data_IF_926274757584
#
_entry.id   IF_926274757584
#
_cell.length_a   1.000
_cell.length_b   1.000
_cell.length_c   1.000
_cell.angle_alpha   90.00
_cell.angle_beta   90.00
_cell.angle_gamma   90.00
#
_symmetry.space_group_name_H-M   'P 1'
#
loop_
_entity.id
_entity.type
_entity.pdbx_description
1 polymer ?
#
# COMPACT_ATOMS: atom_id res chain seq x y z
N UNK A 1 0.58 24.59 6.40
CA UNK A 1 1.59 23.27 5.60
C UNK A 1 1.98 23.90 4.35
N UNK A 2 1.30 23.94 3.55
CA UNK A 2 1.98 24.58 1.89
C UNK A 2 2.51 25.67 1.98
N UNK A 3 2.49 26.85 2.51
CA UNK A 3 2.67 28.17 2.23
C UNK A 3 3.95 28.72 1.78
N UNK A 4 4.98 27.59 1.08
CA UNK A 4 6.11 27.81 0.71
C UNK A 4 6.57 27.44 -1.10
N UNK A 5 7.62 28.19 -1.35
CA UNK A 5 7.60 27.82 -2.88
C UNK A 5 7.82 26.26 -2.88
N UNK A 6 6.90 25.39 -4.38
CA UNK A 6 6.84 24.62 -4.64
C UNK A 6 7.70 24.08 -5.71
N UNK A 7 8.32 23.13 -5.77
CA UNK A 7 9.68 22.39 -6.78
C UNK A 7 8.91 21.25 -7.30
N UNK A 8 8.67 21.18 -8.79
CA UNK A 8 8.19 19.66 -9.26
C UNK A 8 9.53 18.88 -9.94
N UNK A 9 9.96 18.07 -9.75
CA UNK A 9 11.02 16.78 -10.54
C UNK A 9 10.30 16.16 -11.17
N UNK A 10 10.39 15.96 -12.45
CA UNK A 10 10.25 14.76 -13.45
C UNK A 10 11.21 14.13 -14.28
N UNK A 11 12.92 14.55 -13.92
CA UNK A 11 13.41 13.72 -14.42
C UNK A 11 14.28 12.74 -13.46
N UNK A 12 14.96 12.25 -13.89
CA UNK A 12 15.46 10.97 -13.33
C UNK A 12 16.99 11.30 -12.69
N UNK A 13 17.57 12.47 -13.22
CA UNK A 13 19.06 12.75 -13.08
C UNK A 13 18.71 13.27 -11.74
N UNK A 14 17.86 14.52 -11.10
CA UNK A 14 17.85 15.10 -9.76
C UNK A 14 17.52 14.19 -8.86
N UNK A 15 16.79 12.85 -9.24
CA UNK A 15 16.56 11.95 -8.28
C UNK A 15 17.50 11.60 -7.19
N UNK A 16 18.76 11.16 -7.51
CA UNK A 16 19.70 10.94 -7.04
C UNK A 16 20.57 11.87 -5.80
N UNK A 17 20.69 13.44 -6.15
CA UNK A 17 20.97 14.49 -5.75
C UNK A 17 20.37 14.71 -4.38
N UNK A 18 18.77 14.83 -4.62
CA UNK A 18 18.09 14.52 -3.88
C UNK A 18 18.10 13.46 -2.50
N UNK A 19 17.81 12.32 -3.19
CA UNK A 19 17.92 11.20 -2.44
C UNK A 19 19.37 10.88 -1.42
N UNK A 20 20.41 11.24 -2.02
CA UNK A 20 21.66 11.76 -0.96
C UNK A 20 21.13 12.90 0.28
N UNK A 21 21.05 13.74 -0.06
CA UNK A 21 20.27 14.66 0.63
C UNK A 21 19.10 14.44 1.42
N UNK A 22 18.91 12.92 2.00
CA UNK A 22 17.39 12.62 2.43
C UNK A 22 16.68 12.95 4.05
N UNK A 23 17.99 13.53 4.66
CA UNK A 23 17.75 14.21 5.49
C UNK A 23 17.28 15.84 5.30
N UNK A 24 17.60 16.48 4.69
CA UNK A 24 17.80 17.88 4.43
C UNK A 24 16.51 18.20 3.27
N UNK A 25 16.18 17.38 2.34
CA UNK A 25 15.15 16.62 2.08
C UNK A 25 13.86 15.60 2.60
N UNK A 26 13.70 15.99 3.45
CA UNK A 26 13.14 15.02 4.36
C UNK A 26 11.62 15.22 4.07
N UNK A 27 11.10 13.61 4.07
CA UNK A 27 9.60 13.23 4.29
C UNK A 27 9.28 12.94 5.74
N UNK A 28 10.41 12.96 6.64
CA UNK A 28 10.24 12.51 7.98
C UNK A 28 9.45 13.29 8.96
N UNK A 29 9.65 14.38 8.23
CA UNK A 29 8.46 16.06 8.99
C UNK A 29 7.60 15.90 8.66
N UNK A 30 7.23 15.80 7.09
CA UNK A 30 5.69 15.76 6.37
C UNK A 30 5.12 14.31 6.42
N UNK A 31 5.84 12.87 7.47
CA UNK A 31 4.64 11.84 7.95
C UNK A 31 3.95 12.48 9.40
N UNK A 32 5.23 12.65 10.01
CA UNK A 32 4.93 13.08 11.92
C UNK A 32 3.51 14.42 11.36
N UNK A 33 4.04 14.80 10.77
CA UNK A 33 2.72 16.27 10.96
C UNK A 33 1.45 15.69 10.22
N UNK A 34 1.35 14.49 8.83
CA UNK A 34 0.40 13.94 8.37
C UNK A 34 -0.40 12.83 9.23
N UNK A 35 0.55 12.37 10.26
CA UNK A 35 -0.12 11.38 11.18
C UNK A 35 -0.56 12.33 12.11
N UNK A 36 -0.21 13.34 12.93
CA UNK A 36 -0.58 13.82 13.82
C UNK A 36 -2.42 14.70 13.58
N UNK A 37 -1.80 15.25 12.18
CA UNK A 37 -3.27 16.12 11.99
C UNK A 37 -4.81 14.46 11.35
N UNK A 38 -4.05 13.99 10.61
CA UNK A 38 -5.02 13.04 10.31
C UNK A 38 -5.75 11.81 11.02
N UNK A 39 -4.36 11.32 12.14
CA UNK A 39 -5.50 10.83 13.48
C UNK A 39 -5.75 11.92 14.31
N UNK A 40 -5.51 12.99 14.08
CA UNK A 40 -6.15 14.18 15.07
C UNK A 40 -5.30 14.06 16.60
N UNK A 41 -4.40 13.30 16.74
CA UNK A 41 -3.76 13.56 17.89
C UNK A 41 -4.02 14.65 18.68
N UNK A 42 -3.62 14.17 20.43
CA UNK A 42 -3.85 15.25 21.29
C UNK A 42 -2.41 16.12 20.97
N UNK A 43 -2.54 17.56 21.58
CA UNK A 43 -1.42 18.31 21.79
C UNK A 43 0.27 17.61 21.76
N UNK A 44 0.32 16.84 23.02
CA UNK A 44 1.38 16.14 23.68
C UNK A 44 1.84 14.85 22.36
N UNK A 45 0.71 14.34 22.12
CA UNK A 45 1.32 13.39 21.35
C UNK A 45 2.20 13.65 20.08
N UNK A 46 1.24 15.27 18.99
CA UNK A 46 1.68 15.90 17.98
C UNK A 46 3.42 16.58 18.22
N UNK A 47 3.10 16.82 19.22
CA UNK A 47 4.36 17.19 19.67
C UNK A 47 5.90 16.65 20.04
N UNK A 48 5.45 15.44 20.64
CA UNK A 48 6.35 14.08 20.74
C UNK A 48 6.76 13.55 19.33
N UNK A 49 5.74 13.29 18.56
CA UNK A 49 5.67 12.65 17.21
C UNK A 49 6.54 13.72 16.17
N UNK A 50 6.59 14.78 16.37
CA UNK A 50 7.30 16.32 15.81
C UNK A 50 8.80 15.91 16.18
N UNK A 51 8.89 15.73 17.46
CA UNK A 51 10.29 15.85 17.91
C UNK A 51 11.19 15.30 17.55
N UNK A 52 12.50 16.18 17.36
CA UNK A 52 14.11 15.91 17.26
C UNK A 52 14.32 15.41 15.70
N UNK A 53 12.95 16.29 14.68
CA UNK A 53 12.66 15.67 13.17
C UNK A 53 14.68 16.21 12.06
N UNK A 54 14.52 17.75 12.66
CA UNK A 54 15.43 18.52 11.90
C UNK A 54 16.99 17.55 11.79
N UNK A 55 17.72 17.97 10.43
CA UNK A 55 18.95 16.72 9.94
C UNK A 55 19.64 17.28 10.97
N UNK A 56 19.97 17.97 11.43
CA UNK A 56 21.34 18.18 12.85
C UNK A 56 21.32 17.34 14.28
N UNK A 57 19.44 17.23 14.72
CA UNK A 57 19.14 16.93 15.68
C UNK A 57 20.30 15.30 15.93
N UNK A 58 21.15 15.72 17.17
CA UNK A 58 21.43 14.00 17.38
C UNK A 58 20.39 13.08 18.45
N UNK A 59 19.77 13.47 19.13
CA UNK A 59 18.75 13.12 19.92
C UNK A 59 17.33 12.05 19.39
N UNK A 60 16.82 11.03 19.87
CA UNK A 60 16.05 10.23 19.57
C UNK A 60 14.73 10.45 18.72
N UNK A 61 14.17 10.41 17.52
CA UNK A 61 13.32 10.84 17.56
C UNK A 61 12.12 9.39 17.30
N UNK A 62 10.84 9.60 17.96
CA UNK A 62 9.64 8.77 18.04
C UNK A 62 9.26 8.17 16.74
N UNK A 63 8.63 8.85 15.98
CA UNK A 63 8.77 8.85 14.45
C UNK A 63 10.16 7.84 13.82
N UNK A 64 11.21 8.23 13.82
CA UNK A 64 12.23 7.57 12.59
C UNK A 64 12.27 6.46 13.65
N UNK A 65 12.04 6.00 14.93
CA UNK A 65 12.39 4.94 15.61
C UNK A 65 11.31 4.19 15.37
N UNK A 66 10.31 4.62 15.12
CA UNK A 66 8.54 3.77 14.99
C UNK A 66 9.03 2.89 13.48
N UNK A 67 9.65 4.11 12.73
CA UNK A 67 9.85 3.53 11.07
C UNK A 67 10.77 2.61 10.84
N UNK A 68 12.24 2.76 11.95
CA UNK A 68 13.24 1.49 11.89
C UNK A 68 12.38 0.15 12.50
N UNK A 69 11.49 0.32 13.57
CA UNK A 69 11.17 -0.91 14.12
C UNK A 69 9.61 -1.77 13.00
N UNK A 70 9.25 -0.44 12.13
CA UNK A 70 8.70 -1.13 11.37
C UNK A 70 9.15 -1.65 10.09
N UNK A 71 10.16 -1.05 9.22
CA UNK A 71 10.87 -1.86 8.42
C UNK A 71 11.72 -3.12 8.97
N UNK A 72 12.24 -2.76 10.32
CA UNK A 72 12.69 -4.49 11.15
C UNK A 72 11.92 -5.35 11.31
N UNK A 73 10.52 -5.40 11.63
CA UNK A 73 9.14 -6.21 11.70
C UNK A 73 8.89 -6.59 10.14
N UNK A 74 8.79 -5.78 8.95
CA UNK A 74 8.67 -6.12 8.07
C UNK A 74 10.06 -6.65 7.03
N UNK A 75 10.94 -7.02 7.32
CA UNK A 75 12.39 -7.41 7.21
C UNK A 75 12.29 -8.96 6.99
N UNK A 76 12.81 -9.94 6.41
CA UNK A 76 12.87 -11.42 6.32
C UNK A 76 13.62 -11.94 7.73
N UNK A 77 14.24 -11.21 8.19
CA UNK A 77 14.21 -11.43 9.97
C UNK A 77 13.63 -10.89 10.89
N UNK A 78 12.55 -10.22 10.46
CA UNK A 78 11.44 -9.85 11.47
C UNK A 78 10.21 -10.85 11.31
N UNK A 79 9.34 -10.51 11.03
CA UNK A 79 7.72 -11.79 10.74
C UNK A 79 7.32 -11.33 9.45
N UNK A 80 7.77 -11.05 8.36
CA UNK A 80 7.08 -10.48 7.12
C UNK A 80 6.54 -12.37 6.68
N UNK A 81 7.60 -13.20 6.26
CA UNK A 81 7.44 -14.45 6.02
C UNK A 81 5.90 -15.26 6.72
N UNK A 82 5.84 -15.02 7.98
CA UNK A 82 4.40 -15.45 8.98
C UNK A 82 3.57 -14.80 8.15
N UNK A 83 3.41 -13.55 8.04
CA UNK A 83 2.32 -12.35 7.93
C UNK A 83 1.84 -12.93 6.61
N UNK A 84 3.34 -13.26 5.52
CA UNK A 84 2.75 -13.43 3.83
C UNK A 84 2.10 -14.55 4.04
N UNK A 85 2.21 -15.46 5.13
CA UNK A 85 1.41 -17.21 5.04
C UNK A 85 -0.12 -16.94 5.28
N UNK A 86 0.30 -16.00 6.45
CA UNK A 86 -1.62 -15.80 7.32
C UNK A 86 -2.39 -15.04 6.21
N UNK A 87 -2.25 -13.97 5.46
CA UNK A 87 -2.30 -13.49 4.38
C UNK A 87 -3.13 -14.51 3.15
N UNK A 88 -1.82 -15.55 2.71
CA UNK A 88 -2.18 -16.41 1.63
C UNK A 88 -3.27 -17.29 1.99
N UNK A 89 -3.00 -17.76 3.99
CA UNK A 89 -4.21 -18.79 3.76
C UNK A 89 -5.64 -18.21 4.05
N UNK A 90 -5.86 -16.87 4.38
CA UNK A 90 -7.23 -15.74 4.15
C UNK A 90 -7.28 -15.86 3.06
N UNK A 91 -6.67 -15.63 2.06
CA UNK A 91 -7.24 -15.31 0.55
C UNK A 91 -7.72 -16.65 0.14
N UNK A 92 -7.43 -17.99 0.53
CA UNK A 92 -7.26 -19.21 0.41
C UNK A 92 -8.56 -19.87 0.94
N UNK A 93 -8.80 -19.59 1.94
CA UNK A 93 -10.27 -19.85 2.53
C UNK A 93 -11.24 -19.33 1.94
N UNK A 94 -11.51 -18.03 1.56
CA UNK A 94 -12.04 -16.98 1.41
C UNK A 94 -12.24 -17.05 -0.13
N UNK A 95 -11.40 -17.68 -1.05
CA UNK A 95 -11.86 -18.28 -2.14
C UNK A 95 -12.49 -19.39 -2.40
N UNK A 96 -12.28 -20.20 -1.31
CA UNK A 96 -12.36 -21.51 -1.17
C UNK A 96 -14.14 -21.77 -0.74
N UNK A 97 -14.16 -20.16 0.12
CA UNK A 97 -15.93 -20.14 0.20
C UNK A 97 -16.60 -19.71 -0.81
N UNK A 98 -15.95 -18.75 -1.83
CA UNK A 98 -16.74 -18.02 -2.69
C UNK A 98 -16.55 -19.53 -3.87
N UNK A 99 -15.82 -20.34 -3.81
CA UNK A 99 -15.99 -21.72 -4.95
C UNK A 99 -17.36 -22.49 -4.51
N UNK A 100 -17.29 -22.07 -3.09
CA UNK A 100 -18.55 -23.50 -2.74
C UNK A 100 -19.89 -22.86 -3.00
N UNK A 101 -20.00 -21.54 -2.25
CA UNK A 101 -20.91 -20.63 -2.57
C UNK A 101 -21.45 -20.37 -3.81
N UNK A 102 -21.00 -20.71 -5.00
CA UNK A 102 -20.87 -20.64 -6.52
C UNK A 102 -21.10 -22.07 -7.08
N UNK A 103 -20.86 -22.97 -6.49
CA UNK A 103 -20.54 -24.25 -6.98
C UNK A 103 -20.38 -24.22 -8.74
N UNK A 104 -21.55 -24.49 -9.37
CA UNK A 104 -21.34 -24.65 -10.97
C UNK A 104 -22.67 -22.98 -11.74
N UNK A 105 -22.02 -22.28 -10.73
CA UNK A 105 -23.33 -21.33 -10.86
C UNK A 105 -22.60 -20.08 -11.45
N UNK A 106 -22.62 -19.51 -12.04
CA UNK A 106 -21.90 -17.75 -12.51
C UNK A 106 -22.19 -16.98 -11.24
N UNK A 107 -21.62 -16.39 -10.43
CA UNK A 107 -21.80 -15.17 -9.49
C UNK A 107 -21.73 -14.08 -10.27
N UNK A 108 -22.10 -12.65 -10.23
CA UNK A 108 -22.37 -11.71 -10.62
C UNK A 108 -21.56 -10.75 -9.73
N UNK A 109 -20.35 -10.28 -9.30
CA UNK A 109 -19.92 -9.38 -8.55
C UNK A 109 -19.26 -8.16 -9.18
N UNK A 110 -19.31 -6.71 -8.01
CA UNK A 110 -18.38 -5.47 -8.62
C UNK A 110 -17.25 -6.00 -7.93
N UNK A 111 -16.23 -5.93 -9.10
CA UNK A 111 -14.48 -6.84 -9.19
C UNK A 111 -14.07 -5.56 -8.26
N UNK A 112 -14.43 -4.30 -7.65
CA UNK A 112 -13.50 -3.15 -7.22
C UNK A 112 -13.88 -3.54 -5.92
N UNK A 113 -15.94 -3.65 -5.66
CA UNK A 113 -15.48 -3.85 -4.87
C UNK A 113 -15.64 -5.29 -4.31
N UNK A 114 -15.63 -6.27 -4.23
CA UNK A 114 -14.98 -7.63 -3.81
C UNK A 114 -13.37 -7.00 -3.71
N UNK A 115 -12.70 -7.09 -5.03
CA UNK A 115 -11.38 -6.53 -4.23
C UNK A 115 -11.06 -6.01 -2.97
N UNK A 116 -11.54 -4.52 -3.34
CA UNK A 116 -11.56 -3.96 -1.81
C UNK A 116 -11.79 -4.60 -0.64
N UNK A 117 -12.83 -5.03 -0.30
CA UNK A 117 -13.29 -6.25 0.61
C UNK A 117 -12.47 -7.15 0.96
N UNK A 118 -11.64 -8.19 -0.17
CA UNK A 118 -10.90 -9.11 -0.38
C UNK A 118 -9.49 -9.46 0.00
N UNK A 119 -8.93 -8.01 0.20
CA UNK A 119 -7.63 -7.40 0.65
C UNK A 119 -7.64 -6.66 1.80
N UNK A 120 -9.09 -5.61 1.92
CA UNK A 120 -8.86 -5.26 3.17
C UNK A 120 -8.74 -6.15 4.63
N UNK A 121 -9.79 -7.15 3.88
CA UNK A 121 -9.92 -8.34 4.95
C UNK A 121 -8.49 -9.12 5.53
N UNK A 122 -7.70 -9.68 4.07
CA UNK A 122 -6.54 -10.70 4.45
C UNK A 122 -5.33 -9.86 4.67
N UNK A 123 -5.33 -8.46 4.07
CA UNK A 123 -4.04 -7.91 4.75
C UNK A 123 -4.45 -7.71 6.04
N UNK A 124 -5.70 -7.07 6.89
CA UNK A 124 -5.74 -6.82 8.15
C UNK A 124 -5.79 -7.79 8.61
N UNK A 125 -6.01 -9.20 8.75
CA UNK A 125 -5.87 -10.28 9.50
C UNK A 125 -4.30 -10.71 9.50
N UNK A 126 -3.30 -10.41 8.73
CA UNK A 126 -2.43 -10.75 8.89
C UNK A 126 -1.73 -10.11 9.97
N UNK A 127 -2.20 -8.95 9.70
CA UNK A 127 -1.87 -7.52 10.99
C UNK A 127 -1.75 -7.37 12.39
N UNK A 128 -3.60 -7.68 12.76
CA UNK A 128 -3.70 -7.47 13.63
C UNK A 128 -3.78 -8.66 14.35
N UNK A 129 -4.40 -10.01 13.41
CA UNK A 129 -4.90 -11.48 14.07
C UNK A 129 -6.29 -11.43 14.47
N UNK A 130 -6.24 -12.45 15.37
CA UNK A 130 -7.63 -13.22 15.41
C UNK A 130 -9.03 -11.71 15.84
N UNK A 131 -8.22 -10.79 16.98
CA UNK A 131 -9.19 -9.94 17.11
C UNK A 131 -8.68 -8.93 16.23
N UNK A 132 -8.54 -9.04 14.66
CA UNK A 132 -8.70 -7.87 13.92
C UNK A 132 -10.00 -7.10 13.97
N UNK A 133 -9.85 -5.33 14.26
CA UNK A 133 -11.09 -4.48 14.15
C UNK A 133 -11.60 -4.93 12.55
N UNK A 134 -11.12 -4.66 11.89
CA UNK A 134 -11.39 -4.76 9.92
C UNK A 134 -12.74 -5.42 10.03
N UNK A 135 -12.79 -7.04 10.59
CA UNK A 135 -14.13 -7.83 10.59
C UNK A 135 -15.21 -7.34 10.70
N UNK A 136 -15.27 -6.03 11.56
CA UNK A 136 -16.61 -5.30 11.44
C UNK A 136 -16.79 -4.52 10.68
N UNK A 137 -17.87 -4.82 9.89
CA UNK A 137 -18.06 -4.08 8.44
C UNK A 137 -17.86 -2.48 8.56
N UNK A 138 -18.87 -2.59 9.61
CA UNK A 138 -18.41 -1.31 10.43
C UNK A 138 -17.52 0.00 10.27
N UNK A 139 -16.45 -1.19 10.43
CA UNK A 139 -15.02 -0.63 11.42
C UNK A 139 -14.52 -0.28 9.89
N UNK A 140 -14.43 -1.18 8.94
CA UNK A 140 -13.77 -1.48 7.47
C UNK A 140 -14.45 -0.34 6.50
N UNK A 141 -15.70 -0.05 6.58
CA UNK A 141 -16.86 1.13 5.89
C UNK A 141 -16.06 2.17 6.26
N UNK A 142 -15.87 2.58 8.18
CA UNK A 142 -15.35 3.33 8.19
C UNK A 142 -14.24 3.53 7.87
N UNK A 143 -13.39 2.90 7.82
CA UNK A 143 -11.54 3.32 7.38
C UNK A 143 -12.01 3.76 5.67
N UNK A 144 -12.47 3.20 4.93
CA UNK A 144 -12.70 3.78 3.78
C UNK A 144 -13.09 5.10 3.88
N UNK A 145 -14.42 5.06 4.53
CA UNK A 145 -14.79 6.54 4.65
C UNK A 145 -13.91 7.53 4.86
N UNK A 146 -12.99 7.26 5.86
CA UNK A 146 -11.79 7.85 6.53
C UNK A 146 -10.65 8.57 5.00
N UNK A 147 -10.23 7.07 4.61
CA UNK A 147 -9.19 7.05 3.86
C UNK A 147 -9.27 7.75 1.93
N UNK A 148 -10.69 7.40 1.64
CA UNK A 148 -11.20 8.58 0.51
C UNK A 148 -10.51 9.67 0.97
N UNK A 149 -11.18 10.52 1.76
CA UNK A 149 -11.67 11.49 1.54
C UNK A 149 -9.88 12.53 2.46
N UNK A 150 -9.19 11.38 2.56
CA UNK A 150 -7.95 11.95 3.76
C UNK A 150 -7.00 13.40 3.10
N UNK A 151 -6.81 13.90 2.48
CA UNK A 151 -6.48 14.95 1.61
C UNK A 151 -7.58 16.11 1.41
N UNK A 152 -8.54 15.51 1.59
CA UNK A 152 -9.97 17.00 1.90
C UNK A 152 -9.66 17.31 3.33
N UNK A 153 -9.55 16.29 4.14
CA UNK A 153 -9.32 16.13 5.59
C UNK A 153 -8.13 17.09 5.83
N UNK A 154 -7.15 16.98 5.55
CA UNK A 154 -5.89 17.37 5.39
C UNK A 154 -5.64 18.95 5.18
N UNK A 155 -6.33 18.90 3.91
CA UNK A 155 -6.31 21.01 3.17
C UNK A 155 -7.00 21.41 3.53
N UNK A 156 -8.30 21.21 4.47
CA UNK A 156 -9.69 21.60 5.14
C UNK A 156 -9.20 22.30 5.96
N UNK A 157 -8.45 23.64 6.36
CA UNK A 157 -8.46 24.12 8.05
C UNK A 157 -10.17 24.65 8.52
N UNK A 158 -10.24 25.22 7.40
CA UNK A 158 -11.66 26.19 7.65
C UNK A 158 -13.17 24.96 7.68
N UNK A 159 -13.77 24.87 8.44
CA UNK A 159 -15.06 24.44 8.56
C UNK A 159 -14.74 23.15 8.10
N UNK A 160 -13.87 21.97 8.67
CA UNK A 160 -13.53 20.48 8.10
C UNK A 160 -15.12 19.64 8.45
N UNK A 161 -15.71 19.94 9.35
CA UNK A 161 -17.12 19.07 9.80
C UNK A 161 -17.85 19.35 9.00
N UNK A 162 -17.67 20.31 7.62
CA UNK A 162 -19.18 20.56 7.27
C UNK A 162 -18.51 19.81 5.62
N UNK A 163 -17.03 19.93 5.41
CA UNK A 163 -16.57 19.35 4.02
C UNK A 163 -16.35 17.82 3.84
N UNK A 164 -15.42 17.17 4.97
CA UNK A 164 -15.11 15.97 5.30
C UNK A 164 -15.94 15.47 6.44
N UNK A 165 -17.06 15.74 6.79
CA UNK A 165 -17.73 15.17 7.77
C UNK A 165 -17.70 13.74 7.67
N UNK A 166 -17.65 13.04 6.70
CA UNK A 166 -17.25 11.14 6.30
C UNK A 166 -16.77 10.97 6.55
N UNK A 167 -15.15 11.30 6.45
CA UNK A 167 -14.07 11.08 6.91
C UNK A 167 -13.76 11.11 8.84
N UNK A 168 -14.30 11.86 8.74
CA UNK A 168 -14.11 12.24 10.55
C UNK A 168 -15.39 11.45 11.14
N UNK A 169 -16.23 10.98 10.92
CA UNK A 169 -17.12 10.32 11.16
C UNK A 169 -16.11 8.82 11.13
N UNK A 170 -16.09 8.68 10.13
CA UNK A 170 -14.88 7.25 9.38
C UNK A 170 -14.07 6.75 10.36
N UNK A 171 -13.07 7.75 10.86
CA UNK A 171 -11.78 8.12 11.53
C UNK A 171 -12.28 7.89 12.65
N UNK A 172 -13.26 8.57 12.98
CA UNK A 172 -14.11 7.97 14.62
C UNK A 172 -14.08 6.35 15.05
N UNK A 173 -15.04 6.01 14.07
CA UNK A 173 -15.21 4.50 14.37
C UNK A 173 -13.95 3.70 14.49
N UNK A 174 -12.85 4.09 13.55
CA UNK A 174 -11.87 3.05 13.34
C UNK A 174 -11.00 3.52 14.54
N UNK A 175 -10.87 4.79 14.93
CA UNK A 175 -10.47 4.88 16.59
C UNK A 175 -10.81 4.38 17.74
N UNK A 176 -12.29 4.00 17.72
CA UNK A 176 -12.59 3.64 18.70
C UNK A 176 -12.55 1.81 18.82
N UNK A 177 -12.43 1.43 17.77
CA UNK A 177 -12.36 -0.05 17.51
C UNK A 177 -10.85 -0.37 17.74
N UNK A 178 -9.49 0.40 17.27
CA UNK A 178 -8.08 0.43 17.36
C UNK A 178 -7.91 0.84 19.00
N UNK A 179 -8.75 1.50 19.89
CA UNK A 179 -8.63 1.47 21.37
C UNK A 179 -9.08 1.11 22.14
N UNK A 180 -10.31 -0.25 21.67
CA UNK A 180 -10.64 -1.23 21.94
C UNK A 180 -9.63 -2.45 22.08
N UNK A 181 -8.93 -2.30 20.46
CA UNK A 181 -7.99 -3.74 20.64
C UNK A 181 -6.71 -3.52 21.66
N UNK A 182 -6.54 -2.28 21.45
CA UNK A 182 -5.19 -1.92 22.68
C UNK A 182 -5.58 -2.16 23.95
N UNK A 183 -6.40 -1.93 24.52
CA UNK A 183 -7.02 -1.92 25.80
C UNK A 183 -7.30 -3.46 26.42
N UNK A 184 -7.52 -4.28 25.36
CA UNK A 184 -7.85 -5.53 25.64
C UNK A 184 -6.19 -6.29 25.29
N UNK A 185 -5.73 -5.45 25.43
CA UNK A 185 -4.16 -6.16 25.02
C UNK A 185 -3.98 -7.00 23.86
N UNK A 186 -5.11 -6.68 22.47
CA UNK A 186 -5.28 -7.81 21.45
C UNK A 186 -3.91 -7.60 20.51
N UNK A 187 -3.65 -6.88 20.42
CA UNK A 187 -1.92 -6.41 19.53
C UNK A 187 -0.73 -8.15 20.03
N UNK A 188 -0.88 -8.23 21.36
CA UNK A 188 -0.07 -9.30 21.92
C UNK A 188 -0.60 -10.77 21.08
N UNK A 189 -1.87 -10.82 20.10
CA UNK A 189 -1.73 -11.82 19.37
C UNK A 189 -1.68 -11.52 17.68
N UNK A 190 -1.73 -10.19 17.76
CA UNK A 190 -1.26 -9.87 16.19
C UNK A 190 0.36 -10.11 15.65
N UNK A 191 0.43 -9.64 14.45
CA UNK A 191 1.74 -10.00 13.81
C UNK A 191 2.93 -9.06 14.60
N UNK A 192 4.34 -9.72 14.04
CA UNK A 192 5.50 -8.71 14.46
C UNK A 192 5.45 -7.25 14.15
N UNK A 193 4.60 -7.02 13.18
CA UNK A 193 4.19 -5.51 13.05
C UNK A 193 4.14 -4.59 13.64
N UNK A 194 2.56 -5.07 14.17
CA UNK A 194 1.52 -4.50 14.99
C UNK A 194 2.24 -4.48 16.51
N UNK A 195 2.83 -5.34 16.68
CA UNK A 195 4.15 -5.51 18.18
C UNK A 195 5.19 -4.57 18.37
N UNK A 196 5.55 -4.76 17.04
CA UNK A 196 6.23 -3.55 17.11
C UNK A 196 6.34 -1.92 17.09
N UNK A 197 5.03 -1.89 16.44
CA UNK A 197 4.45 -0.52 16.41
C UNK A 197 4.37 -0.03 17.80
N UNK A 198 3.04 -0.85 18.72
CA UNK A 198 2.74 -0.69 19.54
C UNK A 198 3.99 -0.57 20.85
N UNK A 199 5.34 -0.80 20.38
CA UNK A 199 6.35 -1.40 21.33
C UNK A 199 7.18 0.05 21.14
N UNK A 200 7.17 0.62 20.21
CA UNK A 200 7.71 1.76 19.78
C UNK A 200 7.23 2.93 20.05
N UNK A 201 6.03 2.91 20.83
CA UNK A 201 4.96 4.43 20.81
C UNK A 201 4.67 4.37 21.92
N UNK A 202 4.14 2.68 22.97
CA UNK A 202 3.20 3.08 24.27
C UNK A 202 3.83 3.36 25.21
N UNK A 203 5.38 3.43 25.49
CA UNK A 203 5.60 4.28 26.85
C UNK A 203 5.56 5.63 26.75
N UNK A 204 5.63 6.81 25.65
CA UNK A 204 5.85 8.02 25.29
C UNK A 204 4.36 8.27 24.90
N UNK A 205 3.46 7.65 24.28
CA UNK A 205 1.68 7.98 23.84
C UNK A 205 0.90 7.73 24.76
N UNK A 206 -0.23 8.77 25.11
CA UNK A 206 -1.59 8.07 25.65
C UNK A 206 -2.03 7.05 24.63
N UNK A 207 -3.17 6.14 25.29
CA UNK A 207 -3.42 5.23 24.55
C UNK A 207 -4.21 5.42 23.50
N UNK A 208 -5.33 6.76 23.52
CA UNK A 208 -6.16 7.22 22.70
C UNK A 208 -4.90 7.38 21.35
N UNK A 209 -3.62 7.95 21.92
CA UNK A 209 -2.86 8.80 20.76
C UNK A 209 -2.52 7.42 19.82
N UNK A 210 -2.00 6.24 20.58
CA UNK A 210 -1.57 5.02 20.08
C UNK A 210 -2.84 4.46 19.01
N UNK A 211 -4.45 4.45 19.30
CA UNK A 211 -5.10 4.35 18.33
C UNK A 211 -5.38 4.94 17.24
N UNK A 212 -5.26 6.61 17.07
CA UNK A 212 -5.22 7.50 16.47
C UNK A 212 -4.14 7.34 15.53
N UNK A 213 -2.61 7.27 15.62
CA UNK A 213 -1.64 6.86 15.18
C UNK A 213 -1.94 5.11 14.14
N UNK A 214 -2.66 4.18 15.06
CA UNK A 214 -2.98 3.36 14.08
C UNK A 214 -4.01 3.03 13.46
N UNK A 215 -4.82 4.00 13.30
CA UNK A 215 -5.87 4.13 12.36
C UNK A 215 -5.51 5.22 11.30
N UNK A 216 -4.46 5.27 11.24
CA UNK A 216 -3.41 6.03 9.78
C UNK A 216 -2.54 5.52 9.20
N UNK A 217 -2.13 4.06 10.18
CA UNK A 217 -1.00 3.28 9.38
C UNK A 217 -2.19 2.45 8.97
N UNK A 218 -3.27 2.19 8.86
CA UNK A 218 -4.36 1.53 8.49
C UNK A 218 -3.95 2.23 6.81
N UNK A 219 -4.07 3.14 6.77
CA UNK A 219 -3.75 4.25 5.17
C UNK A 219 -2.59 3.23 4.28
N UNK A 220 -1.18 3.34 4.99
CA UNK A 220 -0.17 2.74 4.51
C UNK A 220 -0.32 1.04 4.03
N UNK A 221 -1.46 0.64 5.32
CA UNK A 221 -1.39 -0.98 4.84
C UNK A 221 -2.26 -1.03 3.87
N UNK A 222 -3.45 -0.58 3.52
CA UNK A 222 -4.69 -1.05 2.54
C UNK A 222 -4.51 0.01 1.49
N UNK A 223 -4.37 1.29 1.29
CA UNK A 223 -5.05 2.33 0.40
C UNK A 223 -4.32 2.20 -1.03
N UNK A 224 -2.87 1.79 -0.85
CA UNK A 224 -2.10 1.10 -2.68
C UNK A 224 -2.21 -0.14 -2.71
N UNK A 225 -2.49 -1.25 -1.77
CA UNK A 225 -2.55 -2.70 -2.45
C UNK A 225 -3.77 -3.11 -2.52
N UNK A 226 -4.77 -2.28 -2.51
CA UNK A 226 -6.38 -2.48 -2.84
C UNK A 226 -6.22 -2.29 -4.55
N UNK A 227 -6.13 -0.81 -4.93
CA UNK A 227 -6.17 -0.38 -6.03
C UNK A 227 -4.82 -1.44 -6.88
N UNK A 228 -3.96 -1.47 -6.31
CA UNK A 228 -2.45 -2.21 -7.04
C UNK A 228 -3.47 -3.83 -7.46
N UNK A 229 -3.80 -4.55 -6.56
CA UNK A 229 -4.31 -5.79 -6.71
C UNK A 229 -6.02 -5.92 -7.92
N UNK A 230 -7.08 -4.58 -7.62
CA UNK A 230 -8.03 -4.59 -8.76
C UNK A 230 -7.13 -4.06 -10.05
N UNK A 231 -6.18 -3.30 -10.45
CA UNK A 231 -5.50 -3.26 -11.79
C UNK A 231 -4.56 -4.15 -12.07
N UNK A 232 -4.82 -4.67 -11.33
CA UNK A 232 -3.18 -6.42 -11.64
C UNK A 232 -4.20 -7.57 -12.46
N UNK A 233 -5.33 -7.75 -10.90
CA UNK A 233 -6.21 -8.55 -11.94
C UNK A 233 -7.09 -8.24 -13.39
N UNK A 234 -6.93 -6.98 -13.45
CA UNK A 234 -8.05 -6.43 -14.85
C UNK A 234 -7.08 -6.55 -15.91
N UNK A 235 -5.67 -5.99 -15.63
CA UNK A 235 -4.70 -6.32 -16.98
C UNK A 235 -4.46 -7.76 -16.93
N UNK A 236 -4.16 -8.28 -15.59
CA UNK A 236 -4.04 -10.39 -16.82
C UNK A 236 -5.25 -10.55 -16.80
N UNK A 237 -6.40 -10.51 -16.47
CA UNK A 237 -7.98 -11.62 -16.90
C UNK A 237 -8.26 -10.65 -17.73
N UNK A 238 -7.99 -9.85 -18.47
CA UNK A 238 -8.40 -8.68 -19.81
C UNK A 238 -7.40 -9.23 -20.70
N UNK A 239 -6.29 -9.47 -21.13
CA UNK A 239 -5.63 -10.18 -21.87
C UNK A 239 -5.64 -11.72 -21.86
N UNK A 240 -5.96 -12.31 -22.50
CA UNK A 240 -6.31 -14.04 -22.65
C UNK A 240 -4.66 -14.83 -22.78
N UNK A 241 -3.90 -14.22 -23.56
CA UNK A 241 -2.66 -14.33 -23.83
C UNK A 241 -1.81 -14.37 -22.04
N UNK A 242 -1.88 -13.39 -21.63
CA UNK A 242 -1.14 -13.18 -20.43
C UNK A 242 -1.77 -13.88 -19.32
N UNK A 243 -3.40 -14.25 -19.24
CA UNK A 243 -3.98 -15.45 -18.05
C UNK A 243 -3.23 -16.59 -18.53
N UNK A 244 -3.25 -17.05 -19.98
CA UNK A 244 -2.86 -18.16 -19.66
C UNK A 244 -0.95 -18.44 -19.58
N UNK A 245 -0.23 -17.86 -19.58
CA UNK A 245 1.12 -17.46 -18.96
C UNK A 245 1.17 -17.78 -17.95
N UNK A 246 0.40 -16.83 -17.20
CA UNK A 246 0.01 -16.86 -15.50
C UNK A 246 0.13 -17.95 -15.49
N UNK A 247 -1.63 -19.04 -15.98
CA UNK A 247 -1.46 -19.63 -15.49
C UNK A 247 -0.50 -21.12 -15.70
N UNK A 248 0.08 -21.17 -16.95
CA UNK A 248 1.39 -21.77 -17.40
C UNK A 248 2.20 -21.94 -16.31
N UNK A 249 2.55 -20.75 -15.57
CA UNK A 249 3.68 -20.30 -14.90
C UNK A 249 2.91 -20.58 -13.30
N UNK A 250 1.81 -20.49 -12.98
CA UNK A 250 1.50 -20.95 -11.41
C UNK A 250 1.48 -22.62 -11.52
N UNK A 251 0.95 -23.41 -12.58
CA UNK A 251 0.77 -24.67 -12.85
C UNK A 251 2.32 -25.37 -12.43
N UNK A 252 3.25 -25.10 -12.78
CA UNK A 252 5.12 -25.30 -12.38
C UNK A 252 4.98 -24.98 -10.95
N UNK A 253 4.61 -24.30 -10.11
CA UNK A 253 4.37 -24.63 -8.81
C UNK A 253 3.64 -24.67 -7.74
N UNK A 254 2.57 -25.78 -8.68
CA UNK A 254 1.22 -26.18 -8.03
C UNK A 254 1.92 -27.74 -8.12
N UNK A 255 1.42 -28.26 -6.80
CA UNK A 255 1.32 -29.66 -6.77
C UNK A 255 -0.32 -30.42 -6.60
N UNK A 256 -0.89 -31.27 -7.33
CA UNK A 256 -1.67 -31.65 -7.37
C UNK A 256 -2.01 -33.32 -6.61
N UNK A 257 -2.66 -33.50 -5.36
CA UNK A 257 -2.98 -35.15 -5.22
C UNK A 257 -4.16 -35.33 -4.78
N UNK A 258 -4.83 -36.65 -4.94
CA UNK A 258 -5.90 -37.10 -4.52
C UNK A 258 -5.91 -37.05 -3.20
N UNK A 259 -7.02 -36.77 -2.18
CA UNK A 259 -7.09 -37.45 -1.20
C UNK A 259 -7.53 -39.21 -1.00
N UNK A 260 -6.99 -39.47 -0.43
CA UNK A 260 -7.47 -40.80 -0.05
C UNK A 260 -8.99 -41.14 1.01
N UNK A 261 -9.49 -40.58 1.38
CA UNK A 261 -10.40 -40.22 1.95
C UNK A 261 -11.99 -39.96 0.98
N UNK A 262 -11.37 -38.87 0.02
CA UNK A 262 -12.86 -38.31 -0.54
C UNK A 262 -12.29 -38.74 -1.86
N UNK A 263 -11.18 -39.07 -2.19
CA UNK A 263 -11.35 -38.86 -3.61
C UNK A 263 -10.60 -37.94 -4.79
N UNK A 264 -11.27 -36.68 -3.81
CA UNK A 264 -11.18 -35.06 -4.09
C UNK A 264 -9.60 -35.07 -5.05
N UNK A 265 -9.17 -34.59 -5.93
CA UNK A 265 -7.75 -33.79 -6.58
C UNK A 265 -7.97 -32.36 -5.54
N UNK A 266 -6.45 -31.84 -4.33
CA UNK A 266 -6.27 -31.07 -4.09
C UNK A 266 -5.41 -30.53 -4.45
N UNK A 267 -5.35 -29.04 -5.47
CA UNK A 267 -3.99 -28.53 -5.62
C UNK A 267 -3.87 -27.51 -4.90
N UNK A 268 -2.59 -27.64 -4.65
CA UNK A 268 -2.08 -26.65 -3.57
C UNK A 268 -0.47 -25.96 -4.29
N UNK A 269 -0.83 -24.37 -3.94
CA UNK A 269 0.19 -23.62 -4.63
C UNK A 269 1.57 -23.83 -3.70
N UNK A 270 2.96 -24.36 -3.81
CA UNK A 270 3.83 -23.60 -3.43
C UNK A 270 4.47 -22.47 -3.07
N UNK A 271 3.62 -21.53 -2.12
CA UNK A 271 3.73 -19.57 -1.71
C UNK A 271 5.18 -19.77 -2.26
N UNK A 272 6.38 -20.67 -1.46
CA UNK A 272 7.83 -20.41 -1.34
C UNK A 272 8.40 -20.08 -2.67
N UNK A 273 7.90 -20.77 -3.84
CA UNK A 273 7.78 -20.94 -5.10
C UNK A 273 7.50 -19.56 -6.10
N UNK A 274 6.69 -18.67 -5.26
CA UNK A 274 5.67 -17.64 -6.37
C UNK A 274 6.86 -17.20 -6.73
N UNK A 275 8.31 -16.68 -6.61
CA UNK A 275 9.33 -16.43 -7.34
C UNK A 275 9.95 -17.02 -8.70
N UNK A 276 9.16 -18.53 -8.70
CA UNK A 276 9.49 -18.76 -9.98
C UNK A 276 8.42 -19.05 -10.94
N UNK A 277 7.30 -17.71 -11.02
CA UNK A 277 6.80 -17.11 -11.58
C UNK A 277 6.79 -15.98 -11.91
N UNK A 278 7.67 -15.85 -12.60
CA UNK A 278 8.41 -13.78 -12.35
C UNK A 278 7.11 -13.01 -13.15
N UNK A 279 6.24 -13.63 -14.04
CA UNK A 279 5.60 -13.12 -14.79
C UNK A 279 4.30 -12.38 -14.03
N UNK A 280 3.81 -12.90 -12.76
CA UNK A 280 2.87 -12.20 -12.02
C UNK A 280 3.56 -11.10 -10.72
N UNK A 281 5.03 -11.25 -10.72
CA UNK A 281 5.57 -9.86 -9.85
C UNK A 281 5.76 -8.76 -11.22
N UNK A 282 6.42 -9.37 -11.84
CA UNK A 282 6.53 -8.34 -13.33
C UNK A 282 5.10 -7.63 -13.81
N UNK A 283 3.99 -8.28 -13.57
CA UNK A 283 2.59 -7.49 -14.16
C UNK A 283 2.38 -6.45 -12.90
N UNK A 284 2.43 -6.77 -11.86
CA UNK A 284 2.02 -6.15 -10.73
C UNK A 284 3.18 -4.75 -10.81
N UNK A 285 4.07 -5.27 -11.11
CA UNK A 285 5.14 -3.87 -10.80
C UNK A 285 5.09 -2.77 -12.32
N UNK A 286 4.63 -3.64 -13.30
CA UNK A 286 4.24 -2.88 -14.15
C UNK A 286 2.53 -2.10 -14.21
N UNK A 287 1.94 -2.81 -13.55
CA UNK A 287 0.56 -1.76 -12.43
C UNK A 287 1.08 -0.68 -11.69
N UNK A 288 2.25 -0.75 -11.24
CA UNK A 288 2.84 0.67 -10.22
C UNK A 288 3.14 0.99 -11.26
N UNK A 289 3.80 0.73 -11.83
CA UNK A 289 4.75 1.89 -13.25
C UNK A 289 3.47 2.37 -14.12
N UNK A 290 2.56 1.81 -14.98
CA UNK A 290 1.81 1.92 -15.76
C UNK A 290 0.32 3.17 -14.78
N UNK A 291 -0.19 2.77 -13.52
CA UNK A 291 -1.27 3.35 -13.19
C UNK A 291 -0.82 4.14 -12.12
N UNK A 292 0.57 5.12 -12.10
CA UNK A 292 1.26 5.86 -11.14
C UNK A 292 0.11 6.85 -11.02
N UNK A 293 0.07 7.61 -10.24
CA UNK A 293 -0.39 8.67 -9.68
C UNK A 293 0.05 9.39 -8.99
N UNK A 294 0.96 8.49 -7.98
CA UNK A 294 1.31 9.01 -6.72
C UNK A 294 2.65 10.22 -6.62
N UNK A 295 2.47 11.04 -6.04
CA UNK A 295 3.99 12.13 -5.72
C UNK A 295 4.36 11.72 -4.39
N UNK A 296 6.20 11.92 -4.32
CA UNK A 296 7.19 12.02 -3.03
C UNK A 296 7.27 13.01 -2.85
N UNK A 297 6.08 13.91 -1.49
CA UNK A 297 6.75 15.43 -1.30
C UNK A 297 7.63 15.01 -0.47
N UNK A 298 8.35 15.90 -0.48
CA UNK A 298 9.90 16.37 0.60
C UNK A 298 9.79 17.83 1.16
N UNK A 299 9.86 17.71 2.13
CA UNK A 299 10.21 19.55 2.94
C UNK A 299 11.83 19.61 2.88
N UNK A 300 11.83 20.82 2.41
CA UNK A 300 13.12 21.40 2.78
C UNK A 300 13.36 21.96 3.97
N UNK A 301 14.64 20.84 4.72
CA UNK A 301 14.68 21.28 6.34
C UNK A 301 15.75 22.51 6.17
N UNK A 302 16.84 22.45 5.42
CA UNK A 302 17.69 23.30 5.36
C UNK A 302 17.93 23.99 3.44
N UNK A 303 18.85 25.03 3.37
CA UNK A 303 19.16 25.31 2.30
C UNK A 303 20.17 24.28 1.52
N UNK A 304 19.43 23.81 0.46
CA UNK A 304 20.53 22.60 -0.33
C UNK A 304 20.50 23.17 -1.52
N UNK A 305 21.61 22.15 -2.28
CA UNK A 305 21.78 22.58 -3.84
C UNK A 305 21.63 20.87 -4.02
N UNK A 306 21.14 21.19 -5.45
CA UNK A 306 20.84 19.51 -6.44
C UNK A 306 20.89 19.72 -7.80
N UNK A 307 21.47 18.86 -8.46
CA UNK A 307 21.44 18.72 -10.02
C UNK A 307 22.57 19.54 -10.56
N UNK A 308 23.81 18.40 -9.92
CA UNK A 308 25.02 19.16 -10.05
C UNK A 308 25.14 20.43 -10.02
N UNK A 309 24.62 21.21 -8.95
CA UNK A 309 25.25 22.60 -8.38
C UNK A 309 24.06 23.36 -9.67
N UNK A 310 23.37 22.90 -10.38
CA UNK A 310 21.96 23.48 -11.23
C UNK A 310 21.20 25.05 -10.45
N UNK A 311 20.44 23.80 -8.87
CA UNK A 311 19.16 24.57 -8.32
C UNK A 311 19.31 24.87 -6.60
N UNK A 312 19.25 25.92 -6.29
CA UNK A 312 18.97 26.22 -4.68
C UNK A 312 17.61 26.22 -4.02
N UNK A 313 17.11 24.89 -3.60
CA UNK A 313 16.51 24.68 -2.74
C UNK A 313 16.45 25.49 -1.27
N UNK A 314 15.62 26.27 -0.93
CA UNK A 314 15.55 26.99 0.10
C UNK A 314 15.21 26.50 1.20
N UNK A 315 15.26 26.68 1.96
CA UNK A 315 14.72 26.01 3.32
C UNK A 315 13.21 26.51 3.46
N UNK A 316 12.24 25.95 4.03
CA UNK A 316 11.00 25.83 4.20
C UNK A 316 10.48 25.73 2.93
N UNK A 317 10.94 25.44 1.73
CA UNK A 317 10.03 24.83 0.37
C UNK A 317 9.88 23.50 0.24
N UNK A 318 8.86 23.28 -0.91
CA UNK A 318 8.89 21.95 -1.35
C UNK A 318 9.06 21.15 -2.02
N UNK A 319 9.41 19.86 -2.02
CA UNK A 319 9.71 19.11 -3.63
C UNK A 319 8.58 18.20 -3.31
N UNK A 320 8.05 18.41 -4.64
CA UNK A 320 7.31 16.97 -5.53
C UNK A 320 8.65 16.27 -6.17
N UNK A 321 8.77 15.18 -5.81
CA UNK A 321 9.10 14.14 -6.98
C UNK A 321 7.57 13.67 -7.83
N UNK A 322 7.44 13.12 -8.97
CA UNK A 322 6.11 13.29 -10.03
C UNK A 322 6.45 12.00 -10.69
N UNK A 323 5.86 10.86 -9.70
CA UNK A 323 6.13 9.59 -10.35
C UNK A 323 5.50 9.40 -11.70
N UNK A 324 4.91 9.99 -11.94
CA UNK A 324 3.86 9.53 -13.34
C UNK A 324 4.67 10.23 -14.56
N UNK A 325 5.56 11.07 -14.38
CA UNK A 325 6.35 11.95 -15.06
C UNK A 325 7.56 10.99 -15.24
N UNK A 326 7.81 10.16 -14.09
CA UNK A 326 9.25 9.42 -14.38
C UNK A 326 9.10 7.88 -15.11
N UNK A 327 7.42 7.65 -14.78
CA UNK A 327 7.25 6.46 -14.97
C UNK A 327 6.73 6.49 -16.85
N UNK A 328 6.65 7.20 -17.54
CA UNK A 328 6.38 7.87 -19.10
C UNK A 328 7.41 8.11 -19.31
N UNK A 329 7.83 8.71 -18.57
CA UNK A 329 9.44 9.31 -19.65
C UNK A 329 10.13 8.40 -20.92
N UNK A 330 9.73 8.49 -21.80
CA UNK A 330 10.36 7.37 -23.08
C UNK A 330 11.91 7.77 -23.14
N UNK A 331 12.74 8.51 -23.00
CA UNK A 331 13.85 8.11 -22.92
C UNK A 331 14.34 7.30 -21.74
N UNK A 332 14.07 7.26 -20.90
CA UNK A 332 14.08 6.30 -19.80
C UNK A 332 13.54 4.75 -20.04
N UNK A 333 12.21 5.31 -19.92
CA UNK A 333 11.43 3.77 -20.45
C UNK A 333 11.32 3.26 -21.59
N UNK A 334 12.03 3.76 -22.84
CA UNK A 334 11.77 3.52 -24.21
C UNK A 334 10.37 3.77 -24.97
N UNK A 335 9.96 3.34 -26.17
CA UNK A 335 9.50 4.24 -26.93
C UNK A 335 7.45 3.84 -26.10
N UNK A 336 7.81 2.68 -25.93
CA UNK A 336 6.78 2.00 -25.51
C UNK A 336 5.99 2.22 -23.56
N UNK A 337 6.83 3.52 -23.22
CA UNK A 337 6.34 3.83 -21.88
C UNK A 337 4.75 3.59 -21.66
N UNK A 338 4.41 4.72 -22.82
CA UNK A 338 2.71 4.18 -23.10
C UNK A 338 2.10 3.61 -22.46
N UNK A 339 2.48 2.10 -22.90
CA UNK A 339 1.87 1.12 -22.96
C UNK A 339 1.89 0.17 -21.77
N UNK A 340 0.96 -0.56 -21.24
CA UNK A 340 1.33 -1.56 -20.16
C UNK A 340 1.72 -2.72 -21.08
N UNK A 341 3.04 -3.31 -20.08
CA UNK A 341 3.96 -4.07 -20.86
C UNK A 341 4.03 -5.24 -19.70
N UNK A 342 3.07 -6.17 -19.41
CA UNK A 342 2.95 -7.32 -18.31
C UNK A 342 4.67 -7.63 -18.13
N UNK A 343 5.73 -8.21 -19.40
CA UNK A 343 7.00 -8.67 -19.41
C UNK A 343 7.96 -7.74 -18.81
N UNK A 344 7.76 -6.24 -18.95
CA UNK A 344 8.51 -5.30 -18.54
C UNK A 344 9.42 -5.54 -17.56
N UNK A 345 9.20 -5.97 -16.51
CA UNK A 345 9.88 -6.01 -15.47
C UNK A 345 10.51 -7.73 -14.96
N UNK A 346 10.53 -8.86 -16.03
CA UNK A 346 11.42 -10.27 -16.45
C UNK A 346 12.65 -9.64 -16.48
N UNK A 347 12.72 -8.24 -17.24
CA UNK A 347 14.62 -8.22 -17.82
C UNK A 347 14.92 -7.07 -16.95
N UNK A 348 15.88 -6.46 -17.19
CA UNK A 348 16.97 -5.07 -16.53
C UNK A 348 15.89 -3.76 -16.62
N UNK A 349 15.65 -3.21 -15.86
CA UNK A 349 14.88 -1.86 -15.95
C UNK A 349 15.50 -1.12 -15.10
N UNK A 350 15.33 0.42 -15.59
CA UNK A 350 16.00 1.81 -14.95
C UNK A 350 15.28 1.51 -13.38
N UNK A 351 16.07 1.39 -12.39
CA UNK A 351 15.68 1.21 -11.31
C UNK A 351 15.67 2.08 -10.74
N UNK A 352 16.55 3.50 -11.09
CA UNK A 352 16.05 4.71 -10.47
C UNK A 352 15.30 5.60 -10.72
N UNK A 353 14.48 5.16 -11.78
CA UNK A 353 13.17 5.83 -12.90
C UNK A 353 11.81 5.27 -11.90
N UNK A 354 12.04 3.55 -11.73
CA UNK A 354 11.14 3.19 -11.03
C UNK A 354 10.45 3.49 -9.45
N UNK A 355 9.31 4.16 -9.23
CA UNK A 355 8.81 4.59 -7.93
C UNK A 355 7.69 4.33 -7.53
N UNK A 356 6.73 2.94 -7.60
CA UNK A 356 6.14 2.08 -7.35
C UNK A 356 6.11 1.77 -6.02
N UNK A 357 7.20 1.92 -5.43
CA UNK A 357 7.55 2.28 -3.73
C UNK A 357 7.72 3.24 -3.29
N UNK A 358 8.33 4.40 -3.66
CA UNK A 358 9.08 5.21 -2.93
C UNK A 358 10.73 5.50 -3.56
N UNK A 359 11.38 5.65 -2.74
CA UNK A 359 13.09 5.30 -2.87
C UNK A 359 13.95 5.86 -1.99
N UNK A 360 14.76 5.50 -1.92
CA UNK A 360 15.91 5.70 -0.52
C UNK A 360 15.75 5.61 0.59
N UNK A 361 15.58 6.66 1.26
CA UNK A 361 15.32 6.27 2.95
C UNK A 361 14.09 6.37 2.71
N UNK A 362 12.88 6.52 2.34
CA UNK A 362 11.50 6.45 2.41
C UNK A 362 10.96 5.48 0.96
N UNK A 363 11.85 4.07 1.26
CA UNK A 363 11.43 3.56 0.70
C UNK A 363 10.33 2.34 1.02
N UNK A 364 9.15 1.96 0.94
CA UNK A 364 8.20 1.36 1.27
C UNK A 364 8.71 0.06 2.31
N UNK A 365 8.35 -0.23 3.56
CA UNK A 365 8.92 -0.92 3.96
C UNK A 365 7.74 -2.84 4.35
N UNK A 366 6.92 -2.37 3.84
CA UNK A 366 5.66 -3.73 3.14
C UNK A 366 6.04 -3.57 1.96
N UNK A 367 6.55 -3.66 1.00
CA UNK A 367 6.77 -4.12 -0.86
C UNK A 367 6.95 -5.39 -0.79
N UNK A 368 7.32 -6.33 -0.07
CA UNK A 368 7.58 -7.41 -0.26
C UNK A 368 6.49 -8.15 0.11
N UNK A 369 5.61 -7.70 1.76
CA UNK A 369 4.53 -8.28 1.89
C UNK A 369 3.52 -7.85 0.53
N UNK A 370 3.70 -7.02 0.13
CA UNK A 370 2.32 -6.53 -0.62
C UNK A 370 2.57 -7.18 -2.31
N UNK A 371 3.55 -7.14 -2.55
CA UNK A 371 3.79 -8.36 -4.04
C UNK A 371 3.31 -9.45 -3.64
N UNK A 372 3.88 -10.63 -2.79
CA UNK A 372 3.62 -11.44 -2.29
C UNK A 372 1.86 -11.68 -2.12
N UNK A 373 1.69 -11.41 -1.15
CA UNK A 373 0.09 -11.37 -1.26
C UNK A 373 -0.43 -11.20 -2.61
N UNK A 374 -0.42 -10.01 -2.95
CA UNK A 374 -0.99 -9.96 -4.81
C UNK A 374 -0.66 -10.97 -5.21
N UNK A 375 0.22 -11.76 -5.27
CA UNK A 375 1.11 -12.82 -6.08
C UNK A 375 0.01 -14.14 -6.04
N UNK A 376 -0.40 -14.27 -4.56
CA UNK A 376 -0.78 -14.90 -4.17
C UNK A 376 -2.40 -14.96 -4.53
N UNK A 377 -3.23 -14.15 -4.24
CA UNK A 377 -3.99 -13.64 -5.17
C UNK A 377 -4.67 -14.08 -6.18
N UNK A 378 -3.91 -13.46 -7.29
CA UNK A 378 -3.81 -13.35 -8.37
C UNK A 378 -3.46 -14.81 -8.84
N UNK A 379 -2.41 -15.70 -8.74
CA UNK A 379 -2.24 -17.10 -8.49
C UNK A 379 -3.05 -17.67 -8.59
N UNK A 380 -4.22 -17.59 -7.04
CA UNK A 380 -5.15 -18.35 -6.52
C UNK A 380 -6.50 -18.52 -7.44
N UNK A 381 -6.87 -17.13 -7.87
CA UNK A 381 -7.79 -16.93 -8.88
C UNK A 381 -7.13 -17.54 -10.26
N UNK A 382 -6.38 -17.28 -11.05
CA UNK A 382 -5.91 -17.97 -12.02
C UNK A 382 -6.30 -19.37 -12.31
N UNK A 383 -5.81 -19.73 -10.89
CA UNK A 383 -6.27 -21.38 -11.17
C UNK A 383 -7.71 -21.63 -10.70
N UNK A 384 -8.46 -21.01 -10.04
CA UNK A 384 -9.84 -21.73 -9.03
C UNK A 384 -10.81 -20.76 -9.81
N UNK A 385 -10.72 -19.93 -10.85
CA UNK A 385 -12.23 -19.19 -11.41
C UNK A 385 -11.70 -18.81 -12.65
N UNK A 386 -12.82 -18.74 -13.94
CA UNK A 386 -13.27 -17.78 -15.14
C UNK A 386 -13.26 -16.70 -14.66
N UNK A 387 -13.05 -15.52 -14.77
CA UNK A 387 -13.40 -14.05 -14.41
C UNK A 387 -13.98 -13.26 -15.78
N UNK A 388 -15.14 -13.21 -15.99
CA UNK A 388 -15.68 -13.02 -17.38
C UNK A 388 -16.33 -11.83 -16.78
N UNK A 389 -16.49 -10.46 -17.74
CA UNK A 389 -17.27 -9.15 -17.85
C UNK A 389 -18.84 -9.74 -18.11
N UNK A 390 -19.21 -8.92 -17.06
CA UNK A 390 -20.98 -9.08 -17.39
C UNK A 390 -22.00 -9.16 -18.92
N UNK A 391 -21.22 -8.35 -19.24
CA UNK A 391 -21.34 -7.66 -21.17
C UNK A 391 -20.57 -8.32 -22.55
N UNK A 392 -19.46 -9.43 -21.54
CA UNK A 392 -18.74 -10.12 -22.63
C UNK A 392 -17.43 -9.53 -23.42
N UNK A 393 -17.16 -8.18 -22.58
CA UNK A 393 -15.88 -7.17 -23.03
C UNK A 393 -15.34 -6.78 -21.85
N UNK A 394 -14.51 -6.46 -21.48
CA UNK A 394 -13.76 -5.73 -20.78
C UNK A 394 -14.09 -4.89 -21.24
N UNK A 395 -13.95 -3.45 -20.05
CA UNK A 395 -13.96 -2.14 -20.52
C UNK A 395 -12.83 -1.25 -19.32
N UNK A 396 -11.92 -0.35 -19.66
CA UNK A 396 -11.33 0.24 -18.77
C UNK A 396 -11.56 1.43 -18.26
N UNK A 397 -11.93 1.10 -16.92
CA UNK A 397 -13.22 1.91 -16.25
C UNK A 397 -12.52 3.54 -15.54
N UNK A 398 -11.51 3.78 -16.34
CA UNK A 398 -10.77 5.46 -16.32
C UNK A 398 -10.17 4.88 -14.39
N UNK A 399 -9.39 5.80 -14.11
CA UNK A 399 -8.54 6.63 -12.67
C UNK A 399 -8.86 7.26 -12.39
N UNK A 400 -9.67 7.64 -10.66
CA UNK A 400 -10.62 8.47 -9.82
C UNK A 400 -8.80 9.10 -9.52
N UNK A 401 -8.50 10.32 -10.24
CA UNK A 401 -7.52 11.11 -9.61
C UNK A 401 -7.53 12.42 -9.05
N UNK A 402 -8.41 11.65 -8.23
CA UNK A 402 -8.63 13.22 -7.18
C UNK A 402 -8.05 13.13 -5.59
N UNK A 403 -7.43 11.87 -5.61
CA UNK A 403 -6.74 11.33 -4.54
C UNK A 403 -5.36 11.52 -4.76
N UNK A 404 -3.96 12.61 -5.18
CA UNK A 404 -2.94 12.38 -5.40
C UNK A 404 -1.64 11.67 -3.92
N UNK A 405 -2.45 11.68 -3.06
CA UNK A 405 -1.46 10.55 -2.00
C UNK A 405 -1.18 9.40 -2.47
N UNK A 406 -1.57 8.67 -3.49
CA UNK A 406 -2.03 7.28 -3.68
C UNK A 406 -1.10 7.05 -4.57
N UNK A 407 -0.57 6.23 -4.68
CA UNK A 407 0.42 5.61 -5.74
C UNK A 407 0.17 5.06 -7.39
N UNK A 408 -1.26 4.45 -6.88
CA UNK A 408 -2.40 4.03 -7.67
C UNK A 408 -3.70 4.27 -7.00
N UNK A 409 -4.21 5.03 -8.18
CA UNK A 409 -5.64 5.19 -8.38
C UNK A 409 -6.57 4.28 -8.15
N UNK A 410 -7.79 3.95 -7.70
CA UNK A 410 -8.83 3.53 -7.47
C UNK A 410 -9.90 3.75 -9.41
N UNK A 411 -10.27 2.43 -9.75
CA UNK A 411 -11.08 2.95 -10.83
C UNK A 411 -11.93 4.02 -10.77
N UNK A 412 -13.05 4.72 -11.90
CA UNK A 412 -13.84 5.50 -11.87
C UNK A 412 -15.13 5.19 -11.68
N UNK A 413 -15.44 3.42 -12.43
CA UNK A 413 -16.70 2.70 -12.50
C UNK A 413 -16.68 1.63 -12.13
N UNK A 414 -17.68 1.17 -11.49
CA UNK A 414 -18.01 -0.07 -10.93
C UNK A 414 -17.46 -1.37 -12.74
#
# INVERSE_FOLDING_TARGET
MFGGKLHIVGSPELINSLQRQGKTASFWYLEALFTAELGGLSRDGMKKLVANLEPASEQPSLLIDGLKATQQALSPLGGVDDMIRVAAENIQDRLDNLANEAGDINLNTDLWAWVQHEITVATTESVYGPENPDRVSKVEAGFWNFADDNVMLLLTKFLPNFVASKAIKGRAIVVEAMSRYFTNSAQKNGSSLVKARYASLSTEMSHDDLARVECVNGIAIMTNTVPTAFWTVFHIFSDPKLLEEVRKQVREITTTTQSFETGILESKINLRRLKDAPILFSAQQETLRFRATGTQPRMVMEDMIVGNNQYLLRKDSMVIIANRALHYDKETWGENADLFRANRFCGKVPGHAFRGFGGGLNLCPGREFAMAELAALVAMLAMKFDLVPVGGNWFEPGQDLNNMSLQVARPEGK
#
